data_IF_594501150309
#
_entry.id   IF_594501150309
#
_cell.length_a   1.000
_cell.length_b   1.000
_cell.length_c   1.000
_cell.angle_alpha   90.00
_cell.angle_beta   90.00
_cell.angle_gamma   90.00
#
_symmetry.space_group_name_H-M   'P 1'
#
loop_
_entity.id
_entity.type
_entity.pdbx_description
1 polymer ?
#
# COMPACT_ATOMS: atom_id res chain seq x y z
N UNK A 1 10.94 -0.50 16.31
CA UNK A 1 9.87 -0.97 17.26
C UNK A 1 8.47 -1.36 17.55
N UNK A 2 7.92 -2.60 18.38
CA UNK A 2 6.40 -2.88 18.37
C UNK A 2 5.09 -1.97 18.28
N UNK A 3 5.98 -0.55 18.83
CA UNK A 3 5.06 0.71 18.85
C UNK A 3 4.65 1.29 17.82
N UNK A 4 5.39 1.59 16.70
CA UNK A 4 5.40 2.03 15.40
C UNK A 4 4.39 1.06 14.63
N UNK A 5 4.84 -0.49 14.65
CA UNK A 5 3.89 -1.31 14.13
C UNK A 5 2.41 -0.97 14.27
N UNK A 6 2.26 -0.89 15.42
CA UNK A 6 0.89 -1.12 15.94
C UNK A 6 0.03 0.58 15.48
N UNK A 7 0.98 1.51 15.36
CA UNK A 7 0.35 2.77 14.88
C UNK A 7 0.10 2.61 13.57
N UNK A 8 1.30 1.84 12.76
CA UNK A 8 1.03 2.00 11.05
C UNK A 8 -0.43 0.84 11.17
N UNK A 9 -1.22 0.56 12.23
CA UNK A 9 -2.02 -0.66 11.79
C UNK A 9 -1.85 -1.87 11.53
N UNK A 10 -0.31 -2.50 11.67
CA UNK A 10 -0.01 -3.72 11.11
C UNK A 10 0.09 -4.22 10.23
N UNK A 11 -0.18 -5.46 9.55
CA UNK A 11 -0.38 -5.97 8.37
C UNK A 11 -2.38 -5.74 8.09
N UNK A 12 -2.84 -6.01 6.84
CA UNK A 12 -3.45 -5.82 6.50
C UNK A 12 -4.25 -7.10 5.83
N UNK A 13 -4.86 -7.73 6.88
CA UNK A 13 -5.70 -9.24 6.72
C UNK A 13 -6.49 -9.56 5.78
N UNK A 14 -6.88 -8.36 4.74
CA UNK A 14 -7.46 -8.76 3.52
C UNK A 14 -6.38 -8.98 2.63
N UNK A 15 -5.04 -9.10 2.97
CA UNK A 15 -4.44 -9.14 1.68
C UNK A 15 -3.56 -10.00 2.34
N UNK A 16 -3.84 -11.46 1.24
CA UNK A 16 -3.42 -12.44 1.78
C UNK A 16 -2.06 -13.01 1.84
N UNK A 17 -1.72 -12.89 0.26
CA UNK A 17 -0.31 -12.34 -1.00
C UNK A 17 0.61 -11.94 0.31
N UNK A 18 1.62 -12.63 0.91
CA UNK A 18 2.55 -11.95 1.53
C UNK A 18 3.33 -10.75 1.04
N UNK A 19 4.01 -10.86 -0.76
CA UNK A 19 4.38 -10.01 -1.73
C UNK A 19 3.33 -8.40 -1.42
N UNK A 20 2.19 -8.59 -1.99
CA UNK A 20 1.41 -7.53 -1.77
C UNK A 20 1.74 -6.95 -0.21
N UNK A 21 1.77 -7.50 0.74
CA UNK A 21 0.65 -7.23 2.10
C UNK A 21 2.12 -6.64 2.44
N UNK A 22 3.45 -6.97 2.13
CA UNK A 22 4.98 -6.30 2.62
C UNK A 22 4.94 -4.99 2.15
N UNK A 23 4.93 -4.93 0.72
CA UNK A 23 4.88 -3.80 -0.28
C UNK A 23 3.79 -2.79 0.01
N UNK A 24 2.60 -3.23 0.48
CA UNK A 24 1.46 -2.54 1.20
C UNK A 24 1.80 -1.50 2.41
N UNK A 25 2.66 -2.27 3.56
CA UNK A 25 3.05 -2.01 4.94
C UNK A 25 4.09 -1.04 4.74
N UNK A 26 4.89 -1.75 3.87
CA UNK A 26 6.20 -0.36 3.61
C UNK A 26 5.72 1.23 3.08
N UNK A 27 5.11 1.10 1.83
CA UNK A 27 4.06 2.74 1.21
C UNK A 27 3.36 2.85 2.26
N UNK A 28 2.75 2.17 2.85
CA UNK A 28 1.96 2.74 4.15
C UNK A 28 2.49 3.50 5.62
N UNK A 29 3.54 3.44 5.52
CA UNK A 29 4.80 3.42 6.73
C UNK A 29 5.39 5.34 5.50
N UNK A 30 5.40 4.94 5.20
CA UNK A 30 6.08 6.36 3.85
C UNK A 30 4.73 6.67 3.62
N UNK A 31 3.45 7.22 3.44
CA UNK A 31 2.66 7.73 3.45
C UNK A 31 2.24 8.61 4.66
N UNK A 32 2.57 7.84 5.96
CA UNK A 32 2.37 8.41 6.91
C UNK A 32 3.24 9.00 7.65
N UNK A 33 4.37 9.25 6.95
CA UNK A 33 5.59 10.15 7.21
C UNK A 33 6.52 8.86 7.96
N UNK A 34 6.41 7.97 7.82
CA UNK A 34 8.01 7.00 8.53
C UNK A 34 8.93 6.82 7.69
N UNK A 35 10.27 6.70 7.97
CA UNK A 35 11.36 6.62 7.20
C UNK A 35 11.78 5.15 6.78
N UNK A 36 11.77 4.02 6.16
CA UNK A 36 12.22 3.19 5.76
C UNK A 36 14.11 2.92 5.65
N UNK A 37 14.52 2.34 6.40
CA UNK A 37 16.19 2.49 6.14
C UNK A 37 16.54 0.83 5.67
N UNK A 38 17.44 1.20 4.82
CA UNK A 38 17.81 -0.34 4.50
C UNK A 38 19.98 0.08 5.18
N UNK A 39 19.65 -0.83 6.05
CA UNK A 39 21.19 -1.10 6.51
C UNK A 39 21.91 -2.21 5.75
N UNK A 40 22.60 -1.54 4.60
CA UNK A 40 23.97 -2.27 3.73
C UNK A 40 24.75 -3.03 4.41
N UNK A 41 25.41 -2.88 5.65
CA UNK A 41 26.21 -3.58 6.75
C UNK A 41 26.06 -4.54 7.01
N UNK A 42 24.63 -4.85 7.28
CA UNK A 42 23.83 -6.24 7.77
C UNK A 42 23.22 -7.23 6.77
N UNK A 43 23.58 -8.24 6.07
CA UNK A 43 23.65 -8.95 5.62
C UNK A 43 22.69 -10.33 6.61
N UNK A 44 21.54 -10.97 6.19
CA UNK A 44 21.19 -11.95 6.35
C UNK A 44 20.55 -12.74 4.38
N UNK A 45 21.47 -14.05 4.65
CA UNK A 45 20.64 -14.69 3.66
C UNK A 45 20.31 -15.76 3.70
N UNK A 46 19.06 -16.00 3.29
CA UNK A 46 18.35 -17.37 3.56
C UNK A 46 19.25 -18.52 3.57
N UNK A 47 19.37 -19.58 3.68
CA UNK A 47 20.07 -21.02 3.95
C UNK A 47 19.63 -21.95 3.14
N UNK A 48 17.88 -21.38 2.61
CA UNK A 48 17.28 -22.52 1.70
C UNK A 48 17.18 -22.31 0.70
N UNK A 49 17.18 -22.36 -0.39
CA UNK A 49 15.80 -21.61 -1.62
C UNK A 49 14.78 -21.25 -1.56
N UNK A 50 14.94 -19.59 -1.12
CA UNK A 50 13.47 -18.86 -1.51
C UNK A 50 13.29 -19.22 -2.51
N UNK A 51 11.26 -19.16 -2.09
CA UNK A 51 10.14 -19.61 -3.16
C UNK A 51 10.03 -18.43 -4.07
N UNK A 52 10.03 -18.35 -4.98
CA UNK A 52 10.24 -17.30 -5.96
C UNK A 52 8.63 -16.24 -4.73
N UNK A 53 8.73 -14.97 -5.48
CA UNK A 53 7.54 -14.26 -4.53
C UNK A 53 6.43 -14.60 -5.94
N UNK A 54 5.08 -14.76 -5.13
CA UNK A 54 3.84 -14.83 -6.11
C UNK A 54 3.05 -13.43 -6.08
N UNK A 55 3.52 -13.41 -7.85
CA UNK A 55 2.84 -12.08 -8.31
C UNK A 55 1.61 -12.49 -9.00
N UNK A 56 0.86 -12.89 -8.32
CA UNK A 56 -0.47 -13.17 -9.18
C UNK A 56 -1.22 -12.34 -8.86
N UNK A 57 -2.28 -11.85 -10.11
CA UNK A 57 -3.22 -10.79 -9.59
C UNK A 57 -4.35 -10.95 -9.47
N UNK A 58 -4.46 -11.39 -8.18
CA UNK A 58 -5.29 -12.17 -7.24
C UNK A 58 -6.15 -11.22 -6.60
N UNK A 59 -6.85 -11.46 -5.59
CA UNK A 59 -8.24 -10.75 -5.12
C UNK A 59 -7.16 -9.26 -3.98
N UNK A 60 -5.88 -9.96 -3.43
CA UNK A 60 -4.59 -9.80 -2.62
C UNK A 60 -4.26 -8.05 -3.51
N UNK A 61 -3.85 -8.73 -4.25
CA UNK A 61 -2.90 -7.30 -5.55
C UNK A 61 -4.24 -6.38 -5.83
N UNK A 62 -5.20 -6.92 -6.25
CA UNK A 62 -6.65 -5.73 -6.73
C UNK A 62 -6.64 -5.34 -5.22
N UNK A 63 -6.82 -5.41 -3.80
CA UNK A 63 -6.89 -4.99 -2.83
C UNK A 63 -5.69 -4.09 -2.53
N UNK A 64 -4.46 -4.26 -2.74
CA UNK A 64 -3.60 -3.42 -2.50
C UNK A 64 -3.93 -1.99 -3.81
N UNK A 65 -3.92 -2.56 -4.65
CA UNK A 65 -4.25 -1.37 -5.46
C UNK A 65 -4.84 -0.40 -5.73
N UNK A 66 -6.02 -1.18 -4.49
CA UNK A 66 -7.77 -0.71 -4.10
C UNK A 66 -6.71 0.68 -3.32
N UNK A 67 -6.32 0.36 -2.35
CA UNK A 67 -5.55 1.00 -1.16
C UNK A 67 -4.11 1.63 -1.24
N UNK A 68 -3.40 1.85 -2.58
CA UNK A 68 -2.22 2.95 -2.74
C UNK A 68 -2.53 3.38 -4.22
N UNK A 69 -3.28 2.97 -5.32
CA UNK A 69 -3.76 3.75 -6.43
C UNK A 69 -4.66 4.92 -6.45
N UNK A 70 -5.85 3.78 -5.64
CA UNK A 70 -7.19 5.31 -5.81
C UNK A 70 -7.36 6.23 -4.65
N UNK A 71 -6.32 6.03 -3.42
CA UNK A 71 -6.29 7.13 -2.85
C UNK A 71 -5.50 8.69 -3.25
N UNK A 72 -5.54 9.75 -2.93
CA UNK A 72 -4.96 10.72 -3.88
C UNK A 72 -4.35 11.97 -2.07
N UNK A 73 -3.47 11.86 -2.33
CA UNK A 73 -3.24 12.94 -1.31
C UNK A 73 -2.84 14.68 -1.95
N UNK A 74 -3.88 15.26 -1.16
CA UNK A 74 -4.02 16.86 -1.63
C UNK A 74 -4.26 17.99 -0.50
N UNK A 75 -3.36 18.71 -0.48
CA UNK A 75 -3.12 19.27 1.02
C UNK A 75 -2.70 18.41 2.03
N UNK A 76 -3.30 18.61 3.11
CA UNK A 76 -3.17 17.80 4.53
C UNK A 76 -3.71 16.66 4.71
N UNK A 77 -4.82 15.80 3.57
CA UNK A 77 -5.03 14.86 3.64
C UNK A 77 -5.46 14.13 2.51
N UNK A 78 -6.28 13.06 2.45
CA UNK A 78 -6.29 12.26 1.75
C UNK A 78 -7.80 12.16 0.68
N UNK A 79 -7.95 12.37 -0.67
CA UNK A 79 -9.01 12.18 -1.19
C UNK A 79 -9.55 10.78 -1.89
N UNK A 80 -10.63 10.08 -1.68
CA UNK A 80 -10.74 8.68 -2.26
C UNK A 80 -10.85 9.00 -3.94
N UNK A 81 -10.52 8.84 -5.24
CA UNK A 81 -10.66 9.32 -6.30
C UNK A 81 -12.07 7.83 -6.64
N UNK A 82 -13.03 8.37 -6.46
CA UNK A 82 -14.48 7.77 -7.57
C UNK A 82 -13.71 6.79 -9.24
N UNK A 83 -13.19 7.58 -9.81
CA UNK A 83 -12.75 7.57 -11.64
C UNK A 83 -11.54 6.61 -11.14
N UNK A 84 -10.38 6.81 -10.39
CA UNK A 84 -9.31 5.97 -10.00
C UNK A 84 -9.92 4.79 -9.71
N UNK A 85 -11.01 4.25 -9.17
CA UNK A 85 -11.35 3.57 -8.97
C UNK A 85 -12.61 2.45 -9.50
N UNK A 86 -13.29 3.62 -10.96
CA UNK A 86 -13.56 3.07 -11.99
C UNK A 86 -12.90 2.28 -13.10
N UNK A 87 -11.36 3.29 -13.35
CA UNK A 87 -10.33 2.63 -13.89
C UNK A 87 -9.81 1.43 -13.44
N UNK A 88 -9.64 1.26 -12.62
CA UNK A 88 -9.06 0.02 -11.72
C UNK A 88 -10.28 -1.47 -11.90
N UNK A 89 -11.49 -0.95 -11.74
CA UNK A 89 -12.84 -1.86 -12.11
C UNK A 89 -12.51 -2.48 -13.45
N UNK A 90 -12.31 -1.43 -14.68
CA UNK A 90 -12.29 -1.72 -15.83
C UNK A 90 -11.15 -2.38 -16.30
N UNK A 91 -9.70 -2.14 -15.92
CA UNK A 91 -8.73 -2.63 -16.33
C UNK A 91 -8.34 -3.90 -15.75
N UNK A 92 -9.07 -4.04 -14.39
CA UNK A 92 -8.53 -5.89 -14.00
C UNK A 92 -9.79 -6.41 -14.66
N UNK A 93 -10.93 -6.25 -15.14
CA UNK A 93 -12.24 -6.69 -15.40
C UNK A 93 -12.76 -7.07 -14.06
N UNK A 94 -12.69 -6.10 -13.20
CA UNK A 94 -13.36 -6.26 -11.66
C UNK A 94 -14.73 -5.67 -11.90
N UNK A 95 -15.62 -7.02 -11.32
CA UNK A 95 -17.36 -6.77 -11.31
C UNK A 95 -17.56 -5.78 -10.35
N UNK A 96 -18.01 -3.92 -10.15
CA UNK A 96 -18.09 -2.80 -9.62
C UNK A 96 -19.00 -3.29 -8.35
N UNK A 97 -19.80 -4.62 -8.43
CA UNK A 97 -21.08 -4.76 -7.48
C UNK A 97 -20.04 -5.84 -6.42
N UNK A 98 -19.02 -6.32 -6.80
CA UNK A 98 -18.82 -7.77 -5.82
C UNK A 98 -17.49 -7.23 -5.13
N UNK A 99 -16.75 -5.84 -5.68
CA UNK A 99 -15.79 -5.27 -4.95
C UNK A 99 -16.32 -4.06 -4.39
N UNK A 100 -17.58 -3.70 -4.53
CA UNK A 100 -18.56 -2.02 -4.00
C UNK A 100 -18.31 -2.22 -2.43
N UNK A 101 -18.24 -3.49 -1.58
CA UNK A 101 -18.08 -3.63 -0.31
C UNK A 101 -16.57 -3.15 -0.04
N UNK A 102 -15.21 -3.53 -0.73
CA UNK A 102 -14.23 -3.75 -0.18
C UNK A 102 -13.80 -2.25 -0.40
N UNK A 103 -14.93 -1.45 -1.82
CA UNK A 103 -13.91 0.12 -2.35
C UNK A 103 -14.69 0.92 -0.78
N UNK A 104 -16.20 1.10 -0.04
CA UNK A 104 -16.49 1.68 0.81
C UNK A 104 -15.99 1.11 1.92
N UNK A 105 -15.25 0.11 2.82
CA UNK A 105 -14.60 -0.43 3.81
C UNK A 105 -13.10 0.77 3.92
N UNK A 106 -12.97 0.46 2.82
CA UNK A 106 -10.98 0.99 2.59
C UNK A 106 -11.36 2.26 2.45
N UNK A 107 -12.67 3.07 1.84
CA UNK A 107 -12.61 4.22 1.53
C UNK A 107 -12.87 5.09 3.25
N UNK A 108 -13.81 4.75 3.61
CA UNK A 108 -14.17 4.63 5.07
C UNK A 108 -12.90 4.85 6.33
N UNK A 109 -12.26 4.01 5.89
CA UNK A 109 -10.79 3.49 6.91
C UNK A 109 -9.76 4.70 6.57
N UNK A 110 -9.37 5.00 5.07
CA UNK A 110 -8.12 5.92 4.43
C UNK A 110 -9.04 7.14 4.97
N UNK A 111 -10.63 7.43 4.50
CA UNK A 111 -10.61 9.03 5.48
C UNK A 111 -10.76 9.23 7.19
N UNK A 112 -10.91 8.17 7.82
CA UNK A 112 -10.73 7.99 9.17
C UNK A 112 -9.49 8.23 9.65
N UNK A 113 -8.39 7.80 8.85
CA UNK A 113 -6.81 8.14 9.07
C UNK A 113 -6.19 9.36 7.74
N UNK A 114 -6.98 9.98 7.63
CA UNK A 114 -6.40 10.96 6.46
C UNK A 114 -5.32 11.95 6.97
N UNK A 115 -5.64 12.40 8.37
CA UNK A 115 -4.47 13.53 8.83
C UNK A 115 -3.48 13.11 8.80
N UNK A 116 -3.50 11.38 9.35
CA UNK A 116 -1.98 11.00 9.05
C UNK A 116 -0.94 10.95 8.06
N UNK A 117 -1.49 10.71 6.87
CA UNK A 117 -1.22 11.45 5.80
C UNK A 117 -0.31 12.18 5.48
N UNK A 118 0.78 11.72 4.70
CA UNK A 118 2.07 13.06 4.74
C UNK A 118 2.48 13.18 2.50
N UNK A 119 1.60 12.00 2.02
CA UNK A 119 1.76 11.68 0.95
C UNK A 119 1.06 11.09 0.17
N UNK A 120 0.97 10.40 -1.29
CA UNK A 120 0.14 9.06 -1.93
C UNK A 120 1.11 8.46 -2.25
N UNK A 121 0.60 7.36 -3.32
CA UNK A 121 1.78 6.50 -3.80
C UNK A 121 2.60 7.34 -5.19
N UNK A 122 1.89 8.55 -5.50
CA UNK A 122 2.80 9.31 -6.68
C UNK A 122 3.67 10.04 -5.49
N UNK A 123 4.08 10.39 -4.56
CA UNK A 123 4.95 10.80 -3.71
C UNK A 123 6.01 9.95 -2.98
N UNK A 124 5.49 9.19 -3.11
CA UNK A 124 6.65 7.98 -2.46
C UNK A 124 7.29 7.42 -4.07
N UNK A 125 6.45 7.35 -5.12
CA UNK A 125 7.93 7.14 -6.47
C UNK A 125 8.32 8.17 -6.46
N UNK A 126 8.09 9.47 -6.12
CA UNK A 126 9.06 10.05 -6.38
C UNK A 126 9.71 10.41 -5.84
N UNK A 127 9.88 10.03 -3.98
CA UNK A 127 10.92 9.86 -2.80
C UNK A 127 11.78 8.94 -3.86
N UNK A 128 11.40 7.42 -3.93
CA UNK A 128 12.30 6.54 -4.48
C UNK A 128 13.33 7.50 -5.65
N UNK A 129 12.71 7.49 -6.69
CA UNK A 129 13.21 8.60 -7.94
C UNK A 129 14.29 9.25 -7.19
N UNK A 130 14.53 10.20 -6.38
CA UNK A 130 14.80 11.00 -6.07
C UNK A 130 15.97 10.64 -4.61
N UNK A 131 15.50 9.37 -4.05
CA UNK A 131 16.74 9.15 -3.34
C UNK A 131 17.01 7.79 -3.71
N UNK A 132 17.37 7.79 -5.30
CA UNK A 132 18.64 6.84 -5.53
C UNK A 132 19.53 6.46 -4.80
N UNK A 133 18.78 5.14 -3.45
CA UNK A 133 19.87 4.69 -2.31
C UNK A 133 21.27 4.46 -2.71
N UNK A 134 21.79 5.67 -1.95
CA UNK A 134 23.48 5.04 -1.98
C UNK A 134 23.34 4.34 -0.66
#
# INVERSE_FOLDING_TARGET
>A
SKEKFIQLGGFDRRIENEYFQRLYFGLRAIYFGESVHIYRKLRIQYTALNAPEDLTKDRSCLIFLLKNYVPIFVGNGVKFSFFRFLKLCLRYRIDFFKFGKEFKEIKSETVKNSLRFKGDLKSAIELWDNNIID
#
